data_IF_168367998719
#
_entry.id   IF_168367998719
#
_cell.length_a   1.000
_cell.length_b   1.000
_cell.length_c   1.000
_cell.angle_alpha   90.00
_cell.angle_beta   90.00
_cell.angle_gamma   90.00
#
_symmetry.space_group_name_H-M   'P 1'
#
loop_
_entity.id
_entity.type
_entity.pdbx_description
1 polymer ?
#
# COMPACT_ATOMS: atom_id res chain seq x y z
N UNK A 1 8.11 1.84 -5.61
CA UNK A 1 9.78 2.09 -5.20
C UNK A 1 9.38 3.55 -4.45
N UNK A 2 8.93 4.34 -4.71
CA UNK A 2 9.24 5.93 -3.85
C UNK A 2 8.69 6.08 -2.74
N UNK A 3 7.86 5.06 -2.46
CA UNK A 3 7.44 4.72 -0.91
C UNK A 3 8.23 4.19 0.15
N UNK A 4 9.47 3.03 -1.04
CA UNK A 4 11.14 2.47 0.12
C UNK A 4 11.69 3.72 0.24
N UNK A 5 11.64 4.46 -0.94
CA UNK A 5 13.00 5.44 -0.71
C UNK A 5 12.83 6.55 0.58
N UNK A 6 11.40 7.00 0.21
CA UNK A 6 11.24 7.65 1.20
C UNK A 6 11.13 7.15 2.66
N UNK A 7 10.90 5.64 2.94
CA UNK A 7 10.84 5.43 4.19
C UNK A 7 12.43 5.24 4.53
N UNK A 8 13.03 4.87 3.74
CA UNK A 8 14.67 4.33 3.88
C UNK A 8 15.60 6.13 4.47
N UNK A 9 15.10 7.45 3.53
CA UNK A 9 15.39 8.67 4.20
C UNK A 9 14.61 9.54 5.17
N UNK A 10 13.58 8.62 5.61
CA UNK A 10 13.06 9.53 6.66
C UNK A 10 12.52 8.28 8.13
N UNK A 11 13.40 7.56 8.19
CA UNK A 11 13.53 6.67 9.47
C UNK A 11 12.47 6.82 10.80
N UNK A 12 12.52 8.19 10.98
CA UNK A 12 11.49 8.60 11.82
C UNK A 12 10.06 8.63 11.60
N UNK A 13 9.62 9.05 10.36
CA UNK A 13 8.49 9.04 9.82
C UNK A 13 7.68 8.07 9.41
N UNK A 14 6.59 7.99 9.92
CA UNK A 14 5.92 6.82 9.62
C UNK A 14 5.25 6.27 8.17
N UNK A 15 5.46 5.78 6.83
CA UNK A 15 4.85 5.41 5.26
C UNK A 15 4.06 4.60 5.35
N UNK A 16 3.10 4.88 4.92
CA UNK A 16 1.89 4.03 4.31
C UNK A 16 1.52 4.40 2.80
N UNK A 17 1.87 3.36 2.05
CA UNK A 17 1.42 3.20 0.70
C UNK A 17 0.64 2.39 0.41
N UNK A 18 -0.23 3.06 0.03
CA UNK A 18 -1.58 2.24 -0.03
C UNK A 18 -1.95 1.95 -1.80
N UNK A 19 -1.54 0.82 -2.68
CA UNK A 19 -1.68 -0.25 -3.88
C UNK A 19 -3.05 -0.36 -4.06
N UNK A 20 -3.70 -0.62 -5.43
CA UNK A 20 -4.63 -1.45 -5.88
C UNK A 20 -3.93 -2.60 -5.94
N UNK A 21 -4.17 -3.83 -5.59
CA UNK A 21 -4.50 -5.39 -6.01
C UNK A 21 -3.45 -5.11 -8.08
N UNK A 22 -4.25 -4.36 -8.47
CA UNK A 22 -4.06 -4.50 -10.57
C UNK A 22 -2.38 -3.76 -10.14
N UNK A 23 -1.93 -2.81 -9.61
CA UNK A 23 -1.39 -1.94 -9.42
C UNK A 23 0.20 -2.42 -8.13
N UNK A 24 -0.62 -2.85 -7.67
CA UNK A 24 0.66 -4.30 -7.16
C UNK A 24 1.12 -5.31 -8.12
N UNK A 25 0.25 -5.89 -8.88
CA UNK A 25 0.45 -6.93 -9.94
C UNK A 25 1.68 -6.46 -10.85
N UNK A 26 1.26 -5.23 -11.48
CA UNK A 26 2.03 -4.50 -12.51
C UNK A 26 3.46 -4.16 -12.16
N UNK A 27 3.68 -4.27 -11.11
CA UNK A 27 4.88 -4.05 -10.59
C UNK A 27 5.31 -4.82 -9.60
N UNK A 28 5.10 -5.78 -9.82
CA UNK A 28 4.95 -7.32 -8.68
C UNK A 28 6.64 -7.57 -8.41
N UNK A 29 7.82 -7.25 -9.16
CA UNK A 29 9.12 -6.99 -9.18
C UNK A 29 9.83 -6.45 -8.16
N UNK A 30 8.97 -4.91 -7.41
CA UNK A 30 9.18 -4.25 -6.43
C UNK A 30 9.25 -4.81 -4.81
N UNK A 31 8.31 -5.77 -4.71
CA UNK A 31 8.09 -6.43 -3.32
C UNK A 31 9.64 -7.11 -3.22
N UNK A 32 10.16 -8.20 -4.04
CA UNK A 32 11.22 -8.69 -3.11
C UNK A 32 12.72 -7.52 -3.26
N UNK A 33 12.47 -6.26 -3.61
CA UNK A 33 13.40 -5.27 -3.52
C UNK A 33 13.12 -4.81 -1.82
N UNK A 34 11.89 -4.20 -1.98
CA UNK A 34 11.33 -3.90 -0.28
C UNK A 34 11.59 -4.97 0.47
N UNK A 35 11.45 -6.03 0.60
CA UNK A 35 11.56 -7.20 1.29
C UNK A 35 13.08 -7.46 1.60
N UNK A 36 13.64 -6.96 0.62
CA UNK A 36 15.54 -6.99 0.90
C UNK A 36 15.63 -6.02 1.78
N UNK A 37 14.90 -4.61 1.21
CA UNK A 37 15.80 -3.42 2.18
C UNK A 37 14.93 -3.51 3.71
N UNK A 38 13.94 -3.80 4.20
CA UNK A 38 13.14 -4.34 5.52
C UNK A 38 13.29 -2.58 6.61
N UNK A 39 12.80 -1.61 5.51
CA UNK A 39 12.76 -0.18 5.99
C UNK A 39 11.34 -0.69 7.12
N UNK A 40 11.66 -0.24 8.57
CA UNK A 40 11.10 -0.71 9.83
C UNK A 40 9.86 0.23 9.89
N UNK A 41 9.52 1.35 9.11
CA UNK A 41 8.76 2.36 9.34
C UNK A 41 7.58 2.34 7.99
N UNK A 42 7.63 1.12 7.21
CA UNK A 42 6.91 1.07 5.96
C UNK A 42 5.76 0.10 6.46
N UNK A 43 4.13 0.48 5.84
CA UNK A 43 3.17 0.08 6.09
C UNK A 43 3.24 -0.02 4.10
N UNK A 44 3.04 -1.05 3.76
CA UNK A 44 2.49 -1.37 2.18
C UNK A 44 1.13 -2.06 2.33
N UNK A 45 0.13 -1.57 1.84
CA UNK A 45 -1.39 -1.44 1.82
C UNK A 45 -1.73 -2.33 0.76
N UNK A 46 -2.33 -3.13 0.29
CA UNK A 46 -2.78 -3.75 -1.05
C UNK A 46 -4.13 -3.43 -0.87
N UNK A 47 -5.33 -2.77 -1.28
CA UNK A 47 -6.66 -3.10 -1.82
C UNK A 47 -6.73 -4.03 -2.70
N UNK A 48 -7.59 -4.51 -2.79
CA UNK A 48 -7.71 -6.06 -3.42
C UNK A 48 -9.34 -6.23 -3.44
N UNK A 49 -9.48 -6.06 -4.93
CA UNK A 49 -10.88 -6.22 -5.09
C UNK A 49 -10.75 -6.95 -6.43
N UNK A 50 -10.44 -7.73 -6.40
CA UNK A 50 -9.45 -8.70 -7.93
C UNK A 50 -9.63 -8.07 -9.51
N UNK A 51 -9.94 -6.76 -9.48
CA UNK A 51 -10.13 -5.93 -10.40
C UNK A 51 -9.86 -5.07 -11.06
N UNK A 52 -9.34 -4.42 -12.80
CA UNK A 52 -8.61 -3.52 -12.76
C UNK A 52 -9.54 -2.48 -13.09
N UNK A 53 -10.52 -1.58 -11.84
CA UNK A 53 -11.64 -1.36 -12.15
C UNK A 53 -11.82 0.05 -13.16
N UNK A 54 -10.27 0.77 -12.84
CA UNK A 54 -10.15 1.95 -13.65
C UNK A 54 -9.93 2.00 -15.09
N UNK A 55 -10.11 0.19 -15.90
CA UNK A 55 -9.59 0.57 -16.80
C UNK A 55 -10.54 -0.88 -17.40
N UNK A 56 -11.68 -0.84 -16.95
CA UNK A 56 -12.73 -1.31 -17.61
C UNK A 56 -13.00 -2.77 -16.85
N UNK A 57 -13.03 -2.42 -15.66
CA UNK A 57 -13.14 -3.85 -14.84
C UNK A 57 -13.20 -5.13 -14.86
N UNK A 58 -12.02 -5.40 -15.83
CA UNK A 58 -11.04 -7.30 -16.36
C UNK A 58 -10.82 -7.24 -15.01
N UNK A 59 -10.49 -8.66 -15.09
CA UNK A 59 -10.64 -9.67 -13.64
C UNK A 59 -8.48 -9.24 -13.42
N UNK A 60 -8.36 -9.03 -11.92
CA UNK A 60 -6.29 -8.74 -12.13
C UNK A 60 -5.98 -9.87 -12.90
N UNK A 61 -6.08 -10.94 -12.23
CA UNK A 61 -5.85 -12.58 -12.94
C UNK A 61 -6.80 -13.84 -12.28
N UNK A 62 -6.58 -14.92 -13.32
CA UNK A 62 -7.68 -15.72 -12.72
C UNK A 62 -7.16 -16.00 -11.59
N UNK A 63 -8.21 -16.38 -10.90
CA UNK A 63 -8.17 -16.79 -9.16
C UNK A 63 -7.65 -15.64 -8.21
N UNK A 64 -7.93 -13.85 -9.30
CA UNK A 64 -7.20 -13.28 -7.77
C UNK A 64 -5.70 -13.26 -7.62
N UNK A 65 -5.32 -12.10 -7.48
CA UNK A 65 -3.89 -11.74 -6.80
C UNK A 65 -4.06 -12.01 -5.09
N UNK A 66 -3.40 -12.90 -4.04
CA UNK A 66 -3.00 -13.17 -3.07
C UNK A 66 -1.69 -12.16 -2.71
N UNK A 67 -1.51 -10.69 -2.71
CA UNK A 67 -0.72 -9.98 -2.20
C UNK A 67 -0.09 -10.36 -0.75
N UNK A 68 -0.43 -10.72 -0.16
CA UNK A 68 -0.59 -11.32 1.83
C UNK A 68 0.40 -12.49 1.16
N UNK A 69 0.35 -13.44 0.26
CA UNK A 69 1.10 -15.00 0.18
C UNK A 69 2.53 -14.47 -0.62
N UNK A 70 2.45 -13.38 -1.72
CA UNK A 70 3.53 -13.37 -2.47
C UNK A 70 4.46 -12.18 -1.51
N UNK A 71 4.22 -11.50 -0.65
CA UNK A 71 4.94 -10.59 0.34
C UNK A 71 5.36 -11.59 1.58
N UNK A 72 4.78 -12.76 1.68
CA UNK A 72 5.30 -13.50 2.53
C UNK A 72 6.10 -14.54 1.88
N UNK A 73 6.25 -15.19 0.74
CA UNK A 73 7.15 -15.57 -0.26
C UNK A 73 8.09 -15.10 -0.32
N UNK A 74 8.61 -13.76 -0.31
CA UNK A 74 9.58 -12.55 -0.77
C UNK A 74 10.23 -12.60 0.59
N UNK A 75 9.68 -12.54 1.90
CA UNK A 75 10.17 -12.23 3.02
C UNK A 75 10.12 -11.06 3.59
N UNK A 76 8.52 -10.50 3.86
CA UNK A 76 8.13 -9.49 4.38
C UNK A 76 8.10 -9.99 5.78
N UNK A 77 8.40 -9.21 6.85
CA UNK A 77 8.66 -9.68 8.27
C UNK A 77 7.02 -9.89 9.09
N UNK A 78 6.02 -9.07 8.35
CA UNK A 78 5.15 -9.19 8.96
C UNK A 78 3.87 -8.92 7.91
N UNK A 79 2.94 -9.84 7.72
CA UNK A 79 1.78 -9.87 6.48
C UNK A 79 0.53 -10.12 7.39
N UNK A 80 -0.40 -8.99 7.45
CA UNK A 80 -1.83 -9.05 8.27
C UNK A 80 -2.54 -9.24 6.40
N UNK A 81 -4.05 -9.80 6.71
CA UNK A 81 -5.27 -9.50 6.11
C UNK A 81 -6.31 -9.24 7.05
N UNK A 82 -6.93 -8.71 5.58
CA UNK A 82 -8.35 -8.07 6.44
C UNK A 82 -9.49 -8.48 5.14
N UNK A 83 -10.52 -9.19 5.97
CA UNK A 83 -11.55 -9.65 5.07
C UNK A 83 -12.85 -8.97 5.09
N UNK A 84 -13.16 -8.28 6.41
CA UNK A 84 -14.07 -7.35 6.97
C UNK A 84 -13.68 -6.28 7.95
N UNK A 85 -15.25 -5.82 7.87
CA UNK A 85 -14.47 -4.55 9.23
C UNK A 85 -13.63 -4.93 9.94
N UNK A 86 -14.58 -5.84 10.77
CA UNK A 86 -13.19 -6.09 12.57
C UNK A 86 -12.14 -6.28 12.36
N UNK A 87 -12.22 -7.75 11.49
CA UNK A 87 -10.65 -7.81 11.06
C UNK A 87 -9.67 -6.78 10.56
N UNK A 88 -10.03 -5.72 9.74
CA UNK A 88 -9.60 -4.77 9.25
C UNK A 88 -9.19 -3.63 10.11
N UNK A 89 -10.18 -3.40 11.01
CA UNK A 89 -9.64 -2.76 12.63
C UNK A 89 -8.44 -3.02 13.40
N UNK A 90 -8.80 -4.27 13.36
CA UNK A 90 -7.51 -5.06 14.27
C UNK A 90 -6.23 -4.97 13.67
N UNK A 91 -6.28 -5.26 12.28
CA UNK A 91 -4.90 -4.92 11.43
C UNK A 91 -4.50 -3.53 10.96
N UNK A 92 -5.17 -2.92 11.12
CA UNK A 92 -4.85 -1.40 11.16
C UNK A 92 -4.11 -0.72 12.57
N UNK A 93 -4.79 -1.12 13.43
CA UNK A 93 -3.99 -1.28 14.90
C UNK A 93 -2.97 -1.61 15.23
N UNK A 94 -2.58 -3.19 14.77
CA UNK A 94 -1.37 -4.00 14.53
C UNK A 94 -0.17 -3.50 13.31
N UNK A 95 -0.96 -2.76 12.37
CA UNK A 95 -0.24 -2.39 11.66
C UNK A 95 0.49 -0.89 12.27
N UNK A 96 -0.20 0.21 12.37
CA UNK A 96 -0.05 0.92 13.14
C UNK A 96 1.29 1.07 14.57
N UNK A 97 1.13 -0.15 15.04
CA UNK A 97 2.04 -0.21 16.30
C UNK A 97 3.13 -1.34 15.69
N UNK A 98 3.43 -1.36 14.55
CA UNK A 98 4.50 -2.53 14.22
C UNK A 98 5.22 -1.71 13.77
N UNK A 99 6.63 -2.17 14.91
CA UNK A 99 8.40 -1.29 13.92
C UNK A 99 8.88 -2.60 12.87
N UNK A 100 8.57 -3.18 12.01
CA UNK A 100 9.05 -3.85 10.70
C UNK A 100 8.20 -3.36 9.85
N UNK A 101 8.84 -4.18 8.45
CA UNK A 101 8.24 -3.75 7.72
C UNK A 101 6.96 -4.59 7.60
N UNK A 102 5.88 -4.06 7.12
CA UNK A 102 4.28 -4.39 7.15
C UNK A 102 3.46 -4.69 6.04
N UNK A 103 3.38 -5.56 5.44
CA UNK A 103 1.97 -5.89 4.50
C UNK A 103 0.80 -5.97 5.05
N UNK A 104 -0.08 -5.39 4.42
CA UNK A 104 -1.60 -5.31 4.83
C UNK A 104 -2.28 -5.83 3.63
N UNK A 105 -3.04 -6.69 3.30
CA UNK A 105 -3.82 -7.10 2.42
C UNK A 105 -5.38 -6.73 2.62
N UNK A 106 -6.39 -6.20 2.30
CA UNK A 106 -7.77 -5.96 2.42
C UNK A 106 -8.35 -6.14 1.50
N UNK A 107 -9.05 -6.92 1.82
CA UNK A 107 -10.31 -7.50 0.43
C UNK A 107 -11.34 -6.57 0.92
N UNK A 108 -11.92 -6.08 -0.60
CA UNK A 108 -12.83 -5.43 -0.82
C UNK A 108 -13.85 -6.10 -2.03
N UNK A 109 -15.40 -4.99 -2.32
CA UNK A 109 -16.22 -5.24 -3.28
C UNK A 109 -15.46 -4.24 -4.19
N UNK A 110 -15.57 -4.09 -5.99
CA UNK A 110 -16.36 -3.93 -6.36
C UNK A 110 -16.97 -2.76 -7.06
N UNK A 111 -16.40 -1.53 -6.58
CA UNK A 111 -16.86 -0.40 -6.57
C UNK A 111 -16.57 1.24 -6.00
N UNK A 112 -17.05 2.18 -6.29
CA UNK A 112 -16.81 3.45 -5.20
C UNK A 112 -17.91 3.74 -4.86
N UNK A 113 -17.89 4.65 -3.66
CA UNK A 113 -19.09 5.33 -3.21
C UNK A 113 -19.68 6.30 -4.11
N UNK A 114 -20.86 6.78 -3.96
CA UNK A 114 -21.32 7.39 -5.53
C UNK A 114 -20.86 9.42 -5.15
N UNK A 115 -20.72 9.39 -3.73
CA UNK A 115 -20.42 10.94 -4.28
C UNK A 115 -18.67 11.09 -4.15
N UNK A 116 -17.82 10.02 -4.71
CA UNK A 116 -16.63 10.17 -5.03
C UNK A 116 -16.09 11.22 -5.36
N UNK A 117 -15.76 12.44 -5.09
CA UNK A 117 -14.64 13.37 -6.01
C UNK A 117 -13.62 13.19 -6.90
N UNK A 118 -13.44 14.55 -7.62
CA UNK A 118 -12.15 13.64 -8.06
C UNK A 118 -11.08 14.95 -7.68
N UNK A 119 -9.43 14.69 -8.27
CA UNK A 119 -8.28 15.80 -7.47
C UNK A 119 -8.45 17.20 -8.27
N UNK A 120 -8.45 17.98 -7.60
CA UNK A 120 -8.96 19.69 -8.09
C UNK A 120 -7.05 19.83 -8.31
N UNK A 121 -5.98 19.16 -8.34
CA UNK A 121 -4.94 19.75 -8.04
C UNK A 121 -3.66 18.84 -9.45
N UNK A 122 -3.13 19.29 -9.70
CA UNK A 122 -2.46 19.37 -10.95
C UNK A 122 -1.18 17.87 -10.33
N UNK A 123 -1.05 16.97 -11.43
CA UNK A 123 -0.05 16.06 -10.70
C UNK A 123 1.82 16.99 -10.31
N UNK A 124 1.96 18.56 -10.79
CA UNK A 124 3.12 19.41 -10.42
C UNK A 124 2.53 19.64 -8.71
N UNK A 125 1.47 20.02 -8.48
CA UNK A 125 1.08 20.67 -7.30
C UNK A 125 1.37 19.46 -6.21
N UNK A 126 0.66 18.53 -6.42
CA UNK A 126 1.06 17.05 -5.56
C UNK A 126 2.34 17.06 -5.06
N UNK A 127 3.13 16.55 -6.31
CA UNK A 127 4.74 16.48 -6.30
C UNK A 127 5.28 17.45 -5.43
N UNK A 128 4.75 19.08 -5.68
CA UNK A 128 5.55 20.36 -4.93
C UNK A 128 5.08 20.23 -3.60
N UNK A 129 3.96 19.99 -3.46
CA UNK A 129 3.25 19.88 -1.79
C UNK A 129 3.77 18.88 -1.09
N UNK A 130 4.07 17.22 -1.76
CA UNK A 130 4.65 16.31 -1.15
C UNK A 130 6.46 16.35 -0.62
N UNK A 131 6.91 17.05 -1.69
CA UNK A 131 8.40 17.22 -1.46
C UNK A 131 8.70 18.37 -0.65
N UNK A 132 7.35 19.64 -0.29
CA UNK A 132 7.94 20.44 0.67
C UNK A 132 7.18 20.20 2.26
N UNK A 133 6.19 19.06 2.22
CA UNK A 133 6.31 18.30 3.23
C UNK A 133 7.22 17.63 4.02
N UNK A 134 7.85 16.52 2.95
CA UNK A 134 9.09 16.09 3.55
C UNK A 134 10.33 16.45 3.40
N UNK A 135 10.56 17.87 3.22
CA UNK A 135 11.27 18.86 4.07
C UNK A 135 11.06 18.92 5.63
N UNK A 136 10.02 19.43 5.46
CA UNK A 136 9.42 19.46 6.92
C UNK A 136 10.01 18.20 8.24
N UNK A 137 10.63 19.02 9.05
CA UNK A 137 11.41 18.04 10.43
C UNK A 137 10.47 18.28 11.27
N UNK A 138 9.64 17.10 10.91
CA UNK A 138 8.84 16.99 12.38
C UNK A 138 9.77 16.59 13.78
N UNK A 139 10.53 17.78 14.12
CA UNK A 139 10.73 17.28 15.67
C UNK A 139 9.79 16.19 16.47
#
# INVERSE_FOLDING_TARGET
>A
MIALEIALEKPNRRVWCLDGDGAALMHLGALPVIAQRKPANLIHVVINNAAHETVGGMPVCEGGLCAAKVASAVGYPRVLNARDEATLETALQEAKGANQLTMLEVACAVGARADLGRPTTTPIQNRDALMAFLREEKA
#
